data_IF_033716511721
#
_entry.id   IF_033716511721
#
_cell.length_a   1.000
_cell.length_b   1.000
_cell.length_c   1.000
_cell.angle_alpha   90.00
_cell.angle_beta   90.00
_cell.angle_gamma   90.00
#
_symmetry.space_group_name_H-M   'P 1'
#
loop_
_entity.id
_entity.type
_entity.pdbx_description
1 polymer ?
#
# COMPACT_ATOMS: atom_id res chain seq x y z
N UNK A 1 -9.72 -14.95 24.48
CA UNK A 1 -9.71 -12.93 23.54
C UNK A 1 -9.65 -12.99 22.82
N UNK A 2 -10.46 -11.86 22.32
CA UNK A 2 -10.48 -11.80 20.64
C UNK A 2 -9.45 -10.79 20.41
N UNK A 3 -8.42 -11.64 19.87
CA UNK A 3 -6.96 -10.71 19.31
C UNK A 3 -6.96 -9.06 18.93
N UNK A 4 -6.48 -8.35 19.04
CA UNK A 4 -5.85 -7.33 18.82
C UNK A 4 -5.70 -6.67 17.04
N UNK A 5 -6.80 -7.42 16.15
CA UNK A 5 -6.75 -7.27 15.00
C UNK A 5 -7.92 -6.76 13.95
N UNK A 6 -7.92 -6.77 12.74
CA UNK A 6 -9.38 -6.72 12.10
C UNK A 6 -9.50 -7.83 11.37
N UNK A 7 -10.58 -7.97 11.02
CA UNK A 7 -11.46 -9.18 10.79
C UNK A 7 -11.87 -8.79 9.20
N UNK A 8 -11.68 -9.45 8.19
CA UNK A 8 -11.79 -9.01 6.92
C UNK A 8 -13.05 -10.40 6.06
N UNK A 9 -13.90 -10.28 4.85
CA UNK A 9 -13.93 -11.22 4.66
C UNK A 9 -13.97 -12.60 4.68
N UNK A 10 -12.42 -13.27 4.27
CA UNK A 10 -11.42 -13.97 3.72
C UNK A 10 -10.47 -14.27 4.57
N UNK A 11 -10.06 -13.25 5.94
CA UNK A 11 -8.60 -13.22 6.47
C UNK A 11 -8.57 -12.41 7.41
N UNK A 12 -8.09 -12.49 8.62
CA UNK A 12 -7.46 -12.03 9.43
C UNK A 12 -6.71 -11.21 9.69
N UNK A 13 -6.24 -10.21 10.20
CA UNK A 13 -4.89 -9.40 10.49
C UNK A 13 -5.28 -8.82 11.69
N UNK A 14 -3.75 -9.71 12.35
CA UNK A 14 -3.16 -9.06 13.63
C UNK A 14 -2.85 -7.91 13.14
N UNK A 15 -2.10 -6.91 14.28
CA UNK A 15 -1.54 -6.28 14.17
C UNK A 15 -0.80 -5.49 15.41
N UNK A 16 -0.69 -6.81 16.19
CA UNK A 16 -0.19 -6.22 17.58
C UNK A 16 1.11 -5.98 17.81
N UNK A 17 2.05 -6.62 16.87
CA UNK A 17 3.40 -6.26 17.13
C UNK A 17 4.08 -5.10 15.89
N UNK A 18 3.58 -4.38 14.98
CA UNK A 18 3.37 -3.68 14.15
C UNK A 18 3.09 -2.35 15.20
N UNK A 19 3.91 -1.17 14.80
CA UNK A 19 3.35 0.23 15.11
C UNK A 19 1.96 0.62 14.15
N UNK A 20 2.34 0.75 13.25
CA UNK A 20 0.61 0.74 11.64
C UNK A 20 0.08 -0.35 12.60
N UNK A 21 -1.24 -0.11 12.34
CA UNK A 21 -2.37 -0.95 12.54
C UNK A 21 -3.25 -0.54 10.99
N UNK A 22 -3.37 -1.89 11.04
CA UNK A 22 -4.65 -2.03 9.59
C UNK A 22 -5.74 -0.68 9.74
N UNK A 23 -5.98 0.22 8.65
CA UNK A 23 -6.02 1.49 8.06
C UNK A 23 -6.63 1.58 6.86
N UNK A 24 -7.66 2.40 6.62
CA UNK A 24 -8.35 2.91 5.01
C UNK A 24 -7.09 2.98 3.77
N UNK A 25 -6.14 3.61 4.13
CA UNK A 25 -4.93 3.29 3.07
C UNK A 25 -4.46 2.60 2.73
N UNK A 26 -4.28 1.72 3.46
CA UNK A 26 -3.79 0.11 2.86
C UNK A 26 -4.98 -0.77 2.30
N UNK A 27 -6.21 -0.61 3.13
CA UNK A 27 -7.44 -1.23 2.25
C UNK A 27 -7.58 -0.45 1.45
N UNK A 28 -7.80 0.55 0.89
CA UNK A 28 -7.97 1.58 -0.14
C UNK A 28 -7.12 1.22 -1.23
N UNK A 29 -5.56 1.22 -0.93
CA UNK A 29 -4.54 0.89 -2.32
C UNK A 29 -4.73 -0.30 -2.61
N UNK A 30 -4.58 -2.01 -1.37
CA UNK A 30 -4.98 -2.85 -2.25
C UNK A 30 -6.17 -3.27 -2.70
N UNK A 31 -7.15 -2.47 -2.70
CA UNK A 31 -8.29 -3.00 -3.23
C UNK A 31 -8.42 -2.27 -4.66
N UNK A 32 -7.63 -0.54 -4.64
CA UNK A 32 -7.48 0.02 -6.29
C UNK A 32 -6.81 -0.38 -7.22
N UNK A 33 -5.48 -0.98 -6.51
CA UNK A 33 -4.34 -1.03 -7.50
C UNK A 33 -4.73 -1.94 -8.54
N UNK A 34 -4.21 -1.90 -10.02
CA UNK A 34 -4.11 -2.60 -11.06
C UNK A 34 -3.33 -4.13 -10.45
N UNK A 35 -3.86 -4.88 -10.53
CA UNK A 35 -3.27 -6.27 -10.50
C UNK A 35 -3.64 -7.24 -11.52
N UNK A 36 -2.35 -7.75 -12.12
CA UNK A 36 -2.26 -9.06 -13.27
C UNK A 36 -3.13 -10.01 -12.49
N UNK A 37 -3.61 -11.21 -12.95
CA UNK A 37 -4.39 -12.33 -12.81
C UNK A 37 -3.12 -13.53 -12.11
N UNK A 38 -1.53 -13.32 -13.00
CA UNK A 38 -0.66 -13.83 -12.88
C UNK A 38 0.48 -12.61 -12.65
N UNK A 39 1.70 -12.97 -12.71
CA UNK A 39 2.80 -12.16 -12.09
C UNK A 39 3.39 -12.16 -11.40
N UNK A 40 3.93 -11.12 -11.26
CA UNK A 40 5.02 -10.92 -9.54
C UNK A 40 4.65 -9.68 -9.58
N UNK A 41 4.17 -9.55 -7.71
CA UNK A 41 3.93 -8.64 -7.34
C UNK A 41 4.75 -8.06 -5.91
N UNK A 42 5.47 -7.03 -5.71
CA UNK A 42 6.14 -6.53 -4.67
C UNK A 42 5.22 -5.73 -3.79
N UNK A 43 5.33 -5.97 -2.31
CA UNK A 43 4.66 -5.00 -1.39
C UNK A 43 5.58 -4.51 -0.83
N UNK A 44 6.61 -3.11 -0.80
CA UNK A 44 7.38 -2.60 -0.03
C UNK A 44 6.51 -1.50 1.34
N UNK A 45 7.18 -2.37 2.35
CA UNK A 45 7.01 -1.59 3.71
C UNK A 45 5.63 -2.46 3.92
N UNK A 46 5.57 -3.81 4.31
CA UNK A 46 4.34 -4.31 4.12
C UNK A 46 3.50 -4.80 5.41
N UNK A 47 4.26 -4.05 6.60
CA UNK A 47 4.13 -3.90 7.94
C UNK A 47 3.36 -5.45 8.16
N UNK A 48 2.05 -5.61 8.31
CA UNK A 48 1.40 -6.43 8.78
C UNK A 48 0.87 -7.49 7.69
N UNK A 49 1.50 -7.38 6.75
CA UNK A 49 1.20 -7.83 5.75
C UNK A 49 -0.26 -7.96 4.62
N UNK A 50 -1.00 -6.70 5.01
CA UNK A 50 -1.72 -6.29 4.62
C UNK A 50 -2.56 -6.52 2.97
N UNK A 51 -1.85 -5.40 2.06
CA UNK A 51 -1.88 -5.51 1.09
C UNK A 51 -1.34 -6.27 0.28
N UNK A 52 -0.32 -7.33 0.49
CA UNK A 52 0.29 -8.50 0.34
C UNK A 52 -1.06 -9.49 0.74
N UNK A 53 -1.88 -9.96 1.04
CA UNK A 53 -2.76 -10.42 1.52
C UNK A 53 -4.06 -10.59 0.37
N UNK A 54 -4.20 -8.80 0.42
CA UNK A 54 -5.08 -8.44 -0.62
C UNK A 54 -5.08 -8.67 -2.19
N UNK A 55 -3.92 -8.36 -2.42
CA UNK A 55 -3.14 -8.99 -3.72
C UNK A 55 -3.15 -10.43 -4.05
N UNK A 56 -3.27 -11.06 -2.75
CA UNK A 56 -3.16 -12.53 -3.30
C UNK A 56 -4.72 -13.33 -3.56
N UNK A 57 -5.50 -12.47 -2.63
CA UNK A 57 -7.41 -12.39 -3.07
C UNK A 57 -8.18 -12.15 -3.91
N UNK A 58 -6.73 -10.87 -4.63
CA UNK A 58 -7.37 -10.80 -5.44
C UNK A 58 -6.71 -10.89 -7.51
N UNK A 59 -6.03 -11.87 -7.11
CA UNK A 59 -5.44 -12.39 -8.15
C UNK A 59 -5.76 -14.17 -8.40
N UNK A 60 -5.15 -14.54 -9.48
CA UNK A 60 -5.58 -16.57 -9.26
C UNK A 60 -4.16 -17.35 -8.63
N UNK A 61 -2.64 -16.47 -9.69
CA UNK A 61 -1.58 -17.44 -9.79
C UNK A 61 -0.37 -16.71 -9.32
N UNK A 62 -0.83 -15.46 -9.22
CA UNK A 62 0.13 -14.41 -8.97
C UNK A 62 1.31 -14.61 -7.93
N UNK A 63 2.36 -14.19 -7.64
CA UNK A 63 3.55 -14.65 -6.79
C UNK A 63 3.37 -13.22 -6.34
N UNK A 64 3.69 -12.94 -4.79
CA UNK A 64 3.62 -11.69 -4.23
C UNK A 64 4.98 -11.93 -3.22
N UNK A 65 5.87 -11.08 -3.30
CA UNK A 65 6.70 -10.61 -2.36
C UNK A 65 6.64 -9.79 -1.53
N UNK A 66 7.14 -9.86 -0.34
CA UNK A 66 6.41 -8.75 0.82
C UNK A 66 7.54 -8.48 1.35
N UNK A 67 8.00 -6.94 1.51
CA UNK A 67 9.59 -6.76 2.07
C UNK A 67 8.77 -6.22 3.23
N UNK A 68 10.09 -5.66 4.64
CA UNK A 68 9.81 -4.38 5.47
C UNK A 68 11.29 -4.98 5.90
N UNK A 69 11.83 -3.92 6.39
CA UNK A 69 12.95 -3.09 7.14
C UNK A 69 13.02 -3.58 8.90
N UNK A 70 11.54 -3.46 9.28
CA UNK A 70 11.40 -3.72 10.63
C UNK A 70 11.28 -5.16 10.88
N UNK A 71 11.77 -6.29 12.00
CA UNK A 71 11.96 -7.55 11.96
C UNK A 71 10.34 -7.62 12.77
N UNK A 72 9.58 -7.10 13.92
CA UNK A 72 8.46 -7.71 14.22
C UNK A 72 7.45 -7.17 13.46
N UNK A 73 7.19 -6.27 12.36
CA UNK A 73 6.35 -6.54 11.36
C UNK A 73 6.35 -7.50 10.27
N UNK A 74 7.86 -8.05 10.19
CA UNK A 74 8.26 -9.48 9.02
C UNK A 74 7.32 -10.14 10.00
N UNK A 75 7.94 -10.63 11.00
CA UNK A 75 7.22 -11.66 12.10
C UNK A 75 5.76 -11.82 12.05
N UNK A 76 5.11 -10.47 12.05
CA UNK A 76 3.61 -10.50 11.76
C UNK A 76 3.17 -10.80 10.98
N UNK A 77 3.79 -10.15 9.70
CA UNK A 77 3.34 -10.48 8.44
C UNK A 77 3.43 -12.06 8.12
N UNK A 78 4.07 -12.88 8.70
CA UNK A 78 4.66 -13.91 8.57
C UNK A 78 3.54 -14.54 9.26
N UNK A 79 3.29 -14.55 10.56
CA UNK A 79 1.91 -15.13 10.93
C UNK A 79 0.46 -14.49 10.46
N UNK A 80 0.11 -13.67 9.84
CA UNK A 80 -1.29 -13.14 9.45
C UNK A 80 -1.30 -14.05 8.11
N UNK A 81 0.27 -14.22 6.98
CA UNK A 81 0.06 -14.58 5.89
C UNK A 81 -0.13 -16.16 5.86
N UNK A 82 0.97 -16.90 6.98
CA UNK A 82 0.29 -18.43 7.83
C UNK A 82 -1.15 -18.91 7.75
N UNK A 83 -1.34 -17.77 8.55
CA UNK A 83 -3.51 -17.61 8.76
C UNK A 83 -4.13 -17.52 8.01
N UNK A 84 -3.69 -17.42 6.37
CA UNK A 84 -4.32 -16.68 5.04
C UNK A 84 -4.10 -17.73 4.56
N UNK A 85 -5.46 -17.57 3.35
CA UNK A 85 -6.22 -18.49 2.44
C UNK A 85 -4.96 -18.58 1.54
N UNK A 86 -3.84 -18.07 1.32
CA UNK A 86 -2.72 -17.90 0.24
C UNK A 86 -1.47 -18.23 0.48
N UNK A 87 -1.11 -18.99 1.81
CA UNK A 87 -0.04 -18.75 2.51
C UNK A 87 1.67 -19.51 1.35
N UNK A 88 1.04 -20.21 0.74
CA UNK A 88 1.93 -20.26 -0.67
C UNK A 88 2.64 -19.55 -1.85
N UNK A 89 1.49 -18.82 -1.85
CA UNK A 89 1.93 -17.57 -2.81
C UNK A 89 2.80 -16.29 -2.54
N UNK A 90 2.75 -16.22 -0.95
CA UNK A 90 3.34 -14.88 -0.40
C UNK A 90 4.83 -14.97 0.26
N UNK A 91 5.72 -14.78 -0.28
CA UNK A 91 7.32 -14.46 0.62
C UNK A 91 7.18 -13.38 1.64
N UNK A 92 7.54 -13.19 2.63
CA UNK A 92 7.90 -11.99 3.68
C UNK A 92 9.63 -12.54 3.42
N UNK A 93 9.88 -11.37 3.49
CA UNK A 93 11.60 -10.62 3.39
C UNK A 93 11.68 -10.09 4.29
N UNK A 94 12.51 -10.36 5.09
CA UNK A 94 13.28 -8.74 6.05
C UNK A 94 14.30 -8.41 5.37
N UNK A 95 14.15 -7.28 4.75
CA UNK A 95 15.17 -6.29 3.82
C UNK A 95 15.10 -4.81 3.55
N UNK A 96 15.81 -3.85 4.13
CA UNK A 96 15.43 -2.77 3.50
C UNK A 96 15.37 -2.87 1.75
N UNK A 97 14.42 -2.12 1.12
CA UNK A 97 14.15 -1.73 -0.30
C UNK A 97 15.74 -1.48 -0.82
N UNK A 98 16.44 -0.58 -0.36
CA UNK A 98 18.33 -0.33 -0.68
C UNK A 98 18.94 -1.72 -0.96
N UNK A 99 18.83 -2.66 -0.38
CA UNK A 99 19.69 -3.82 0.10
C UNK A 99 18.60 -4.98 -0.70
N UNK A 100 17.53 -4.88 -0.73
CA UNK A 100 16.64 -5.83 -1.32
C UNK A 100 17.20 -6.19 -2.57
N UNK A 101 17.50 -7.85 -3.39
CA UNK A 101 18.06 -7.74 -4.69
C UNK A 101 17.20 -9.01 -5.23
N UNK A 102 16.96 -9.16 -6.44
CA UNK A 102 16.46 -10.45 -6.98
C UNK A 102 16.71 -10.14 -8.49
N UNK A 103 16.88 -11.31 -8.84
CA UNK A 103 17.02 -11.43 -10.87
C UNK A 103 16.08 -11.17 -11.29
N UNK A 104 14.94 -11.32 -10.57
CA UNK A 104 13.82 -11.34 -11.23
C UNK A 104 12.74 -9.74 -10.86
N UNK A 105 11.93 -9.10 -12.04
CA UNK A 105 11.73 -8.19 -11.97
C UNK A 105 10.52 -8.02 -11.71
N UNK A 106 9.48 -7.30 -11.32
CA UNK A 106 8.22 -7.35 -10.89
C UNK A 106 7.03 -6.53 -11.43
N UNK A 107 5.69 -7.05 -12.31
CA UNK A 107 4.97 -6.82 -12.92
C UNK A 107 3.92 -5.40 -12.49
N UNK A 108 4.08 -5.60 -10.93
CA UNK A 108 3.21 -4.67 -9.96
C UNK A 108 4.11 -4.21 -9.02
N UNK A 109 4.55 -3.32 -8.57
CA UNK A 109 4.97 -3.09 -7.08
C UNK A 109 4.15 -1.76 -6.40
N UNK A 110 3.65 -2.10 -4.89
CA UNK A 110 3.11 -1.37 -4.71
C UNK A 110 3.21 -0.80 -3.02
N UNK A 111 3.16 0.23 -2.98
CA UNK A 111 3.62 0.33 -1.14
C UNK A 111 3.02 1.94 -1.03
N UNK A 112 2.25 1.51 0.95
CA UNK A 112 1.61 2.33 1.33
C UNK A 112 2.78 2.90 2.08
N UNK A 113 3.70 4.29 2.11
CA UNK A 113 5.13 4.02 3.06
C UNK A 113 4.65 5.04 3.74
N UNK A 114 5.25 4.83 4.98
CA UNK A 114 5.45 5.73 6.28
C UNK A 114 6.00 7.52 5.91
N UNK A 115 4.43 8.39 6.00
CA UNK A 115 4.89 9.44 5.81
C UNK A 115 4.56 10.39 7.00
N UNK A 116 5.44 11.29 7.45
CA UNK A 116 5.72 12.28 8.39
C UNK A 116 4.87 13.51 7.97
N UNK A 117 3.66 13.93 8.83
CA UNK A 117 2.80 15.01 9.05
C UNK A 117 3.94 15.95 9.92
N UNK A 118 4.79 16.78 9.06
CA UNK A 118 5.41 17.51 9.93
C UNK A 118 5.00 18.42 11.25
N UNK A 119 4.15 18.39 11.66
CA UNK A 119 3.06 18.34 12.84
C UNK A 119 2.93 17.74 13.98
N UNK A 120 4.19 17.90 15.08
CA UNK A 120 3.62 17.72 16.43
C UNK A 120 4.01 16.09 17.38
N UNK A 121 4.90 15.51 16.26
CA UNK A 121 5.48 14.52 17.14
C UNK A 121 5.79 14.79 18.95
N UNK A 122 4.81 13.95 19.67
CA UNK A 122 5.06 14.11 20.98
C UNK A 122 6.36 13.70 21.30
N UNK A 123 6.86 14.37 22.67
CA UNK A 123 8.24 13.75 23.00
C UNK A 123 8.50 12.37 22.94
N UNK A 124 7.09 11.44 23.51
CA UNK A 124 7.48 10.30 23.67
C UNK A 124 7.37 9.45 21.96
N UNK A 125 6.09 9.99 20.96
CA UNK A 125 6.30 9.25 19.98
C UNK A 125 7.69 9.66 18.83
N UNK A 126 8.25 10.63 18.86
CA UNK A 126 9.73 10.89 18.82
C UNK A 126 10.82 10.07 18.76
N UNK A 127 10.98 9.58 20.46
CA UNK A 127 11.96 8.36 21.22
C UNK A 127 11.37 7.30 20.62
N UNK A 128 10.08 6.50 20.33
CA UNK A 128 9.66 5.48 19.92
C UNK A 128 10.04 5.38 17.91
N UNK A 129 9.70 7.11 17.45
CA UNK A 129 10.26 6.48 15.96
C UNK A 129 11.64 6.74 15.86
N UNK A 130 12.33 7.28 16.74
CA UNK A 130 14.01 7.38 16.41
C UNK A 130 14.34 6.11 16.51
N UNK A 131 13.96 5.21 17.23
CA UNK A 131 14.22 3.91 17.29
C UNK A 131 14.31 2.61 16.56
N UNK A 132 12.86 3.00 15.60
CA UNK A 132 12.58 2.05 14.55
C UNK A 132 12.41 2.42 13.07
N UNK A 133 12.51 3.86 12.37
CA UNK A 133 12.01 4.09 11.48
C UNK A 133 13.16 4.72 10.81
N UNK A 134 14.03 4.37 9.71
CA UNK A 134 15.13 4.87 9.09
C UNK A 134 13.36 4.94 7.88
N UNK A 135 13.38 6.55 7.87
CA UNK A 135 12.34 7.16 6.42
C UNK A 135 12.84 6.40 5.36
N UNK A 136 12.25 5.94 4.39
CA UNK A 136 12.65 5.39 3.05
C UNK A 136 12.21 6.77 2.46
N UNK A 137 13.61 7.43 2.10
CA UNK A 137 13.34 8.52 1.08
C UNK A 137 12.52 8.50 0.06
N UNK A 138 11.70 9.48 -0.69
CA UNK A 138 10.96 9.45 -1.93
C UNK A 138 11.82 9.13 -3.01
N UNK A 139 12.83 9.94 -3.38
CA UNK A 139 14.05 9.78 -4.09
C UNK A 139 15.11 7.92 -4.03
N UNK A 140 15.18 7.43 -2.66
CA UNK A 140 15.27 6.01 -2.28
C UNK A 140 14.37 5.03 -3.03
N UNK A 141 13.16 5.72 -2.44
CA UNK A 141 11.76 4.62 -3.03
C UNK A 141 11.88 4.76 -4.85
N UNK A 142 11.42 5.96 -5.38
CA UNK A 142 12.10 5.77 -7.10
C UNK A 142 13.06 5.04 -7.40
N UNK A 143 14.24 5.39 -6.85
CA UNK A 143 15.41 4.25 -7.39
C UNK A 143 15.03 2.76 -7.36
N UNK A 144 14.63 2.41 -5.78
CA UNK A 144 14.40 1.04 -5.75
C UNK A 144 12.82 0.51 -6.51
N UNK A 145 12.01 1.16 -6.69
CA UNK A 145 11.30 0.93 -7.94
C UNK A 145 11.69 0.42 -9.20
N UNK A 146 12.46 1.67 -9.08
CA UNK A 146 12.84 1.67 -10.78
C UNK A 146 13.89 0.54 -11.04
N UNK A 147 14.75 0.18 -10.50
CA UNK A 147 15.67 -0.94 -10.19
C UNK A 147 14.89 -2.46 -10.39
N UNK A 148 13.57 -2.24 -9.47
CA UNK A 148 13.07 -3.71 -9.07
C UNK A 148 11.66 -4.20 -10.44
N UNK A 149 11.19 -2.76 -11.31
CA UNK A 149 10.21 -3.00 -11.76
C UNK A 149 10.47 -3.47 -13.52
N UNK A 150 9.42 -4.55 -13.39
CA UNK A 150 9.71 -4.98 -15.28
C UNK A 150 9.39 -3.83 -15.88
N UNK A 151 9.71 -4.22 -17.79
CA UNK A 151 9.18 -3.11 -18.43
C UNK A 151 8.05 -2.98 -18.66
N UNK A 152 7.11 -2.08 -18.68
CA UNK A 152 5.60 -2.28 -19.10
C UNK A 152 4.81 -2.57 -17.42
N UNK A 153 5.45 -2.41 -16.78
CA UNK A 153 5.08 -2.83 -15.33
C UNK A 153 4.80 -1.46 -14.50
N UNK A 154 3.98 -1.45 -13.60
CA UNK A 154 3.14 0.04 -12.78
C UNK A 154 3.70 -0.39 -11.68
N UNK A 155 3.82 0.91 -11.15
CA UNK A 155 4.28 1.15 -9.37
C UNK A 155 2.96 2.21 -8.71
N UNK A 156 2.13 1.33 -7.62
CA UNK A 156 1.17 2.02 -7.07
C UNK A 156 1.20 2.47 -5.65
N UNK A 157 1.05 3.73 -5.17
CA UNK A 157 0.94 4.17 -4.13
C UNK A 157 0.05 4.98 -3.71
N UNK A 158 0.23 5.17 -2.63
CA UNK A 158 -1.29 6.14 -1.37
C UNK A 158 -0.36 7.25 -0.34
N UNK A 159 -0.50 8.36 -1.07
CA UNK A 159 -0.17 9.58 0.21
C UNK A 159 -1.08 10.47 0.22
N UNK A 160 -1.08 11.55 1.24
CA UNK A 160 -1.23 12.56 1.44
C UNK A 160 -1.19 13.80 -0.18
N UNK A 161 -2.00 14.80 0.02
CA UNK A 161 -1.51 15.47 -1.22
C UNK A 161 -0.51 15.89 -1.13
N UNK A 162 0.03 16.66 -0.25
CA UNK A 162 1.48 17.50 0.19
C UNK A 162 2.66 16.50 0.17
N UNK A 163 2.43 14.85 0.37
CA UNK A 163 3.19 14.03 0.34
C UNK A 163 3.38 13.60 -1.29
N UNK A 164 2.00 13.57 -1.77
CA UNK A 164 1.84 12.96 -2.99
C UNK A 164 2.96 14.44 -4.25
N UNK A 165 2.77 15.59 -3.81
CA UNK A 165 3.44 16.25 -4.76
C UNK A 165 5.14 15.99 -4.51
N UNK A 166 5.67 15.49 -3.59
CA UNK A 166 6.45 15.66 -2.85
C UNK A 166 7.24 14.01 -3.57
N UNK A 167 6.56 13.51 -3.35
CA UNK A 167 6.77 12.36 -4.30
C UNK A 167 6.84 12.54 -5.94
N UNK A 168 5.78 13.11 -6.74
CA UNK A 168 6.53 13.23 -7.89
C UNK A 168 7.30 14.19 -8.20
N UNK A 169 7.98 14.81 -7.16
CA UNK A 169 9.24 15.57 -7.52
C UNK A 169 10.14 14.75 -7.21
N UNK A 170 10.36 13.91 -6.58
CA UNK A 170 11.25 12.95 -7.12
C UNK A 170 11.40 12.10 -8.04
N UNK A 171 10.33 11.57 -8.51
CA UNK A 171 9.61 10.82 -9.76
C UNK A 171 9.99 11.54 -10.61
N UNK A 172 10.02 12.34 -10.77
CA UNK A 172 10.19 13.49 -12.07
C UNK A 172 11.09 13.31 -12.99
N UNK A 173 10.90 13.11 -14.61
CA UNK A 173 11.36 12.27 -15.31
C UNK A 173 12.01 11.05 -15.74
N UNK A 174 11.66 10.42 -14.41
CA UNK A 174 12.12 8.79 -14.35
C UNK A 174 10.68 8.12 -14.07
N UNK A 175 9.68 8.34 -13.90
CA UNK A 175 8.41 7.69 -13.41
C UNK A 175 7.06 8.57 -13.77
N UNK A 176 6.14 8.43 -14.91
CA UNK A 176 4.64 9.25 -15.21
C UNK A 176 3.76 8.22 -14.30
N UNK A 177 2.71 9.45 -13.96
CA UNK A 177 1.38 8.94 -13.48
C UNK A 177 0.86 8.52 -14.97
N UNK A 178 -0.05 7.32 -14.83
CA UNK A 178 -0.76 7.03 -15.74
C UNK A 178 -2.15 6.81 -15.00
N UNK A 179 -2.71 6.46 -13.69
CA UNK A 179 -3.70 6.37 -13.41
C UNK A 179 -3.64 7.21 -11.75
N UNK A 180 -5.11 7.75 -11.38
CA UNK A 180 -4.99 8.25 -10.11
C UNK A 180 -6.51 8.87 -9.69
N UNK A 181 -7.01 8.58 -8.63
CA UNK A 181 -7.43 8.73 -7.68
C UNK A 181 -7.47 9.39 -6.31
N UNK A 182 -8.76 10.62 -6.38
CA UNK A 182 -8.67 11.28 -5.59
C UNK A 182 -9.35 10.70 -4.44
N UNK A 183 -9.42 10.93 -2.78
CA UNK A 183 -10.24 9.84 -1.86
C UNK A 183 -10.20 11.65 -1.46
N UNK A 184 -11.75 11.24 -1.13
CA UNK A 184 -12.36 12.73 0.00
C UNK A 184 -12.72 12.03 1.53
N UNK A 185 -12.82 12.33 2.50
CA UNK A 185 -13.45 11.57 3.45
C UNK A 185 -15.13 11.41 3.28
N UNK A 186 -15.35 12.98 3.02
CA UNK A 186 -16.64 13.65 2.83
C UNK A 186 -17.03 14.18 1.43
N UNK A 187 -18.26 14.70 1.18
CA UNK A 187 -18.29 15.39 0.19
C UNK A 187 -17.75 16.98 -0.28
N UNK A 188 -17.85 17.31 1.47
CA UNK A 188 -16.85 18.85 2.01
C UNK A 188 -15.22 18.45 2.19
N UNK A 189 -15.00 17.57 2.08
CA UNK A 189 -13.59 17.51 3.14
C UNK A 189 -12.61 17.72 2.73
N UNK A 190 -12.56 17.87 1.21
CA UNK A 190 -11.56 18.06 0.38
C UNK A 190 -10.80 16.81 0.37
N UNK A 191 -9.99 16.62 -0.69
CA UNK A 191 -8.74 15.49 -1.13
C UNK A 191 -8.19 15.35 0.49
N UNK A 192 -8.46 14.60 0.99
CA UNK A 192 -7.20 13.52 1.80
C UNK A 192 -6.06 12.60 1.76
N UNK A 193 -6.05 11.53 0.50
CA UNK A 193 -5.55 10.94 -0.04
C UNK A 193 -5.57 10.76 -1.34
N UNK A 194 -4.52 10.62 -1.94
CA UNK A 194 -4.08 10.48 -3.92
C UNK A 194 -3.62 8.95 -3.40
N UNK A 195 -4.43 7.95 -4.56
CA UNK A 195 -4.17 6.85 -5.33
C UNK A 195 -3.13 6.99 -6.25
N UNK A 196 -2.21 6.40 -6.71
CA UNK A 196 -1.69 6.82 -7.81
C UNK A 196 -1.01 5.26 -8.28
N UNK A 197 -0.96 5.59 -10.04
CA UNK A 197 -0.10 4.60 -10.34
C UNK A 197 0.97 4.95 -11.29
N UNK A 198 1.73 4.84 -11.31
CA UNK A 198 3.41 5.10 -12.19
C UNK A 198 3.54 4.33 -12.77
N UNK A 199 4.58 4.36 -14.09
CA UNK A 199 5.16 3.39 -15.26
C UNK A 199 6.16 4.51 -15.53
N UNK A 200 7.19 3.72 -15.53
CA UNK A 200 9.09 3.76 -16.63
C UNK A 200 8.65 4.78 -17.71
N UNK A 201 7.49 4.40 -18.35
CA UNK A 201 7.80 5.24 -19.65
C UNK A 201 6.27 6.10 -19.82
N UNK A 202 6.29 7.62 -20.43
CA UNK A 202 5.47 8.00 -20.46
C UNK A 202 4.21 7.81 -21.19
N UNK A 203 2.67 7.72 -20.90
CA UNK A 203 1.50 7.32 -21.22
C UNK A 203 1.41 8.03 -22.70
N UNK A 204 1.08 7.23 -23.61
CA UNK A 204 0.31 7.42 -24.71
C UNK A 204 -0.56 7.87 -24.89
N UNK A 205 -1.82 7.74 -23.35
CA UNK A 205 -2.66 8.45 -23.19
C UNK A 205 -3.19 9.55 -21.54
N UNK A 206 -4.13 10.10 -22.26
CA UNK A 206 -3.51 11.20 -20.79
C UNK A 206 -4.12 10.34 -19.53
N UNK A 207 -3.54 10.93 -18.27
CA UNK A 207 -3.84 10.02 -16.93
C UNK A 207 -5.16 9.80 -16.75
N UNK A 208 -6.08 8.75 -16.35
CA UNK A 208 -7.27 8.88 -15.99
C UNK A 208 -7.13 9.08 -14.64
N UNK A 209 -8.10 10.19 -13.87
CA UNK A 209 -8.56 10.80 -12.80
C UNK A 209 -10.04 10.42 -12.11
N UNK A 210 -9.98 9.37 -11.30
CA UNK A 210 -10.88 9.18 -10.48
C UNK A 210 -11.21 9.62 -8.75
N UNK A 211 -12.37 9.50 -8.99
CA UNK A 211 -12.29 9.74 -7.43
C UNK A 211 -13.13 9.29 -6.49
N UNK A 212 -13.14 9.25 -5.16
CA UNK A 212 -13.88 8.04 -4.25
C UNK A 212 -14.13 8.97 -3.25
N UNK A 213 -15.43 9.01 -2.57
CA UNK A 213 -15.59 9.89 -1.35
C UNK A 213 -16.14 8.51 -0.49
N UNK A 214 -15.50 8.36 0.56
CA UNK A 214 -16.23 7.74 1.27
C UNK A 214 -17.07 7.57 2.35
N UNK A 215 -17.47 8.16 2.99
CA UNK A 215 -19.04 8.94 3.57
C UNK A 215 -19.62 9.80 2.94
N UNK A 216 -20.62 9.46 2.72
CA UNK A 216 -21.62 10.63 1.66
C UNK A 216 -22.69 11.49 1.99
N UNK A 217 -23.41 11.05 3.45
CA UNK A 217 -24.45 11.81 3.89
C UNK A 217 -24.15 11.42 5.47
N UNK A 218 -23.25 11.13 5.82
CA UNK A 218 -23.14 10.80 7.66
C UNK A 218 -21.80 9.56 7.95
N UNK A 219 -21.88 9.84 9.08
CA UNK A 219 -21.26 9.02 9.72
C UNK A 219 -21.63 7.22 9.36
N UNK A 220 -20.19 6.26 8.72
CA UNK A 220 -21.11 5.08 8.28
C UNK A 220 -21.72 4.76 7.01
N UNK A 221 -22.22 5.66 6.91
CA UNK A 221 -22.86 6.26 5.60
C UNK A 221 -22.13 6.28 4.38
N UNK A 222 -21.63 5.00 3.92
CA UNK A 222 -20.25 4.96 2.50
C UNK A 222 -21.16 4.69 1.39
N UNK A 223 -20.50 6.02 0.62
CA UNK A 223 -20.92 5.62 -1.14
C UNK A 223 -20.69 4.43 -1.50
N UNK A 224 -21.25 4.75 -2.80
CA UNK A 224 -21.56 3.30 -3.47
C UNK A 224 -20.15 2.80 -4.08
N UNK A 225 -19.24 3.96 -4.58
CA UNK A 225 -17.84 3.68 -5.11
C UNK A 225 -17.10 3.15 -4.67
N UNK A 226 -17.09 3.63 -2.96
CA UNK A 226 -16.42 3.20 -1.89
C UNK A 226 -16.60 1.71 -1.81
N UNK A 227 -18.03 1.80 -1.99
CA UNK A 227 -18.76 0.01 -1.49
C UNK A 227 -18.07 -0.58 -1.93
N UNK A 228 -18.57 -0.38 -3.64
CA UNK A 228 -17.66 -1.41 -5.17
C UNK A 228 -17.06 -1.65 -4.72
N UNK A 229 -15.84 -0.79 -4.29
CA UNK A 229 -14.60 -0.96 -4.44
C UNK A 229 -13.84 -1.66 -2.97
N UNK A 230 -14.42 -1.71 -2.12
CA UNK A 230 -14.13 -2.63 -0.75
C UNK A 230 -14.97 -3.94 -0.48
N UNK A 231 -15.81 -4.07 -1.21
CA UNK A 231 -16.85 -5.29 -0.79
C UNK A 231 -16.30 -6.65 -1.04
N UNK A 232 -15.33 -6.83 -1.59
CA UNK A 232 -14.72 -7.80 -1.67
C UNK A 232 -13.83 -8.38 -0.13
N UNK A 233 -13.96 -7.31 0.86
CA UNK A 233 -12.98 -7.44 2.08
C UNK A 233 -13.70 -7.03 3.38
N UNK A 234 -14.45 -6.36 3.28
CA UNK A 234 -15.05 -5.76 4.22
C UNK A 234 -16.76 -6.58 4.40
N UNK A 235 -16.57 -7.15 6.20
CA UNK A 235 -17.82 -8.01 6.33
C UNK A 235 -19.51 -7.15 6.03
N UNK A 236 -19.45 -6.03 6.18
CA UNK A 236 -20.69 -5.32 6.39
C UNK A 236 -21.21 -4.69 4.96
N UNK A 237 -20.20 -4.85 3.90
CA UNK A 237 -20.45 -4.27 2.63
C UNK A 237 -21.35 -5.68 1.25
#
# INVERSE_FOLDING_TARGET
>A
MRGKGFTFKQFHIDHSRCAMKVGTDGTLLGAWATLPANGRILDIGTGTGLIAIMAAQRTSEAKITAIDIDEDCVLQAQDNIAASPWPDRIEVIHSALQEFDTPEKFDVIISNPPYFIDSQLSPDAARSTARHTTTLPFNELVTGVRRLLADGGHFSLILPPTEMERFRSAARGVMFVVRECHVWSTPTSGVRRIMAEFQAEPPAKLTVVEKIIIEEKGRHEYSEEYRTLTRDFYLKF
#
